data_IF_440048554819
#
_entry.id   IF_440048554819
#
_cell.length_a   1.000
_cell.length_b   1.000
_cell.length_c   1.000
_cell.angle_alpha   90.00
_cell.angle_beta   90.00
_cell.angle_gamma   90.00
#
_symmetry.space_group_name_H-M   'P 1'
#
loop_
_entity.id
_entity.type
_entity.pdbx_description
1 polymer ?
#
# COMPACT_ATOMS: atom_id res chain seq x y z
N UNK A 1 -25.49 9.26 -18.73
CA UNK A 1 -25.38 7.85 -19.36
C UNK A 1 -25.41 7.48 -20.08
N UNK A 2 -24.46 8.02 -20.98
CA UNK A 2 -24.36 7.40 -22.52
C UNK A 2 -23.10 6.32 -22.66
N UNK A 3 -23.54 5.14 -22.34
CA UNK A 3 -22.72 4.05 -22.82
C UNK A 3 -23.76 3.09 -23.94
N UNK A 4 -23.70 3.69 -24.53
CA UNK A 4 -24.00 2.85 -26.01
C UNK A 4 -23.80 1.73 -26.55
N UNK A 5 -24.21 0.80 -26.79
CA UNK A 5 -23.32 -0.43 -27.09
C UNK A 5 -24.08 -1.09 -28.30
N UNK A 6 -23.51 -1.37 -29.00
CA UNK A 6 -23.90 -2.14 -30.42
C UNK A 6 -25.12 -3.07 -29.83
N UNK A 7 -25.62 -3.18 -31.15
CA UNK A 7 -26.60 -4.86 -31.12
C UNK A 7 -26.05 -5.95 -30.65
N UNK A 8 -24.94 -5.81 -31.46
CA UNK A 8 -24.05 -7.65 -30.85
C UNK A 8 -23.87 -7.34 -29.62
N UNK A 9 -22.98 -6.44 -29.27
CA UNK A 9 -22.88 -6.08 -27.51
C UNK A 9 -24.14 -6.33 -26.51
N UNK A 10 -25.19 -5.76 -27.41
CA UNK A 10 -26.42 -6.25 -26.53
C UNK A 10 -27.20 -7.74 -26.13
N UNK A 11 -26.76 -8.16 -26.78
CA UNK A 11 -26.98 -9.52 -27.33
C UNK A 11 -26.31 -10.37 -26.46
N UNK A 12 -25.18 -9.90 -26.09
CA UNK A 12 -24.22 -10.33 -25.57
C UNK A 12 -24.09 -10.20 -24.20
N UNK A 13 -24.31 -9.05 -24.17
CA UNK A 13 -24.67 -8.61 -22.55
C UNK A 13 -25.55 -9.57 -22.18
N UNK A 14 -27.03 -9.78 -22.66
CA UNK A 14 -28.23 -10.63 -22.58
C UNK A 14 -27.60 -12.11 -22.07
N UNK A 15 -26.82 -12.70 -23.13
CA UNK A 15 -26.16 -14.31 -22.67
C UNK A 15 -25.66 -14.57 -21.11
N UNK A 16 -24.80 -12.94 -20.86
CA UNK A 16 -24.19 -12.90 -19.53
C UNK A 16 -25.03 -12.39 -18.43
N UNK A 17 -26.08 -12.16 -18.84
CA UNK A 17 -27.36 -11.77 -17.69
C UNK A 17 -27.73 -10.89 -17.45
N UNK A 18 -27.04 -9.69 -18.08
CA UNK A 18 -27.11 -8.40 -18.04
C UNK A 18 -28.92 -7.83 -18.95
N UNK A 19 -29.24 -6.78 -17.80
CA UNK A 19 -29.96 -6.42 -17.89
C UNK A 19 -30.10 -5.10 -19.03
N UNK A 20 -30.58 -5.10 -20.48
CA UNK A 20 -30.33 -4.47 -21.91
C UNK A 20 -31.47 -3.64 -21.94
N UNK A 21 -31.54 -2.38 -22.50
CA UNK A 21 -32.79 -1.21 -22.41
C UNK A 21 -32.22 -0.74 -23.96
N UNK A 22 -33.42 -0.50 -24.40
CA UNK A 22 -33.84 -0.05 -26.11
C UNK A 22 -34.40 0.97 -26.10
N UNK A 23 -34.27 2.05 -27.11
CA UNK A 23 -34.71 3.12 -27.50
C UNK A 23 -34.84 3.62 -29.04
N UNK A 24 -35.78 3.93 -30.13
CA UNK A 24 -35.48 4.49 -31.15
C UNK A 24 -34.82 5.47 -31.38
N UNK A 25 -33.76 5.47 -32.52
CA UNK A 25 -32.73 6.76 -32.42
C UNK A 25 -33.53 7.74 -33.12
N UNK A 26 -33.25 8.91 -32.30
CA UNK A 26 -33.75 10.33 -32.33
C UNK A 26 -34.76 10.23 -31.52
N UNK A 27 -35.27 9.20 -30.73
CA UNK A 27 -36.59 9.59 -29.66
C UNK A 27 -35.84 10.08 -28.36
N UNK A 28 -36.48 10.87 -28.12
CA UNK A 28 -36.10 12.36 -27.12
C UNK A 28 -36.28 11.72 -25.64
N UNK A 29 -37.06 10.25 -25.41
CA UNK A 29 -37.55 9.58 -24.50
C UNK A 29 -36.25 8.83 -23.98
N UNK A 30 -36.52 8.21 -22.66
CA UNK A 30 -35.83 7.20 -21.70
C UNK A 30 -36.11 6.07 -22.27
N UNK A 31 -34.93 5.35 -22.18
CA UNK A 31 -34.62 3.60 -22.25
C UNK A 31 -35.32 2.96 -21.48
N UNK A 32 -36.55 2.35 -22.91
CA UNK A 32 -37.26 1.13 -22.09
C UNK A 32 -36.89 -0.32 -22.32
N UNK A 33 -37.47 -1.14 -21.40
CA UNK A 33 -37.22 -2.28 -21.62
C UNK A 33 -37.41 -3.33 -22.82
N UNK A 34 -36.63 -4.22 -23.37
CA UNK A 34 -36.91 -5.01 -24.09
C UNK A 34 -37.88 -5.89 -24.44
N UNK A 35 -38.82 -5.97 -23.69
CA UNK A 35 -40.49 -7.08 -23.69
C UNK A 35 -41.37 -6.17 -24.58
N UNK A 36 -41.34 -4.42 -24.90
CA UNK A 36 -41.18 -3.67 -25.40
C UNK A 36 -41.16 -3.68 -26.78
N UNK A 37 -40.03 -4.45 -27.11
CA UNK A 37 -39.83 -4.37 -28.95
C UNK A 37 -39.85 -5.36 -28.73
N UNK A 38 -40.21 -5.83 -30.52
CA UNK A 38 -39.73 -6.79 -31.51
C UNK A 38 -38.27 -7.64 -31.76
N UNK A 39 -38.77 -8.86 -31.45
CA UNK A 39 -37.07 -9.50 -31.77
C UNK A 39 -36.03 -9.00 -32.73
N UNK A 40 -36.38 -8.10 -33.77
CA UNK A 40 -35.96 -7.96 -35.15
C UNK A 40 -35.00 -6.46 -34.62
N UNK A 41 -35.17 -5.54 -33.62
CA UNK A 41 -34.45 -5.04 -33.29
C UNK A 41 -33.09 -5.13 -33.04
N UNK A 42 -32.44 -6.42 -32.91
CA UNK A 42 -30.86 -6.76 -33.37
C UNK A 42 -30.90 -6.48 -34.54
N UNK A 43 -31.36 -6.55 -35.54
CA UNK A 43 -31.05 -6.83 -36.62
C UNK A 43 -31.02 -5.43 -37.35
N UNK A 44 -31.73 -4.48 -36.79
CA UNK A 44 -32.45 -3.07 -37.70
C UNK A 44 -31.37 -2.00 -37.46
N UNK A 45 -31.12 -1.22 -37.90
CA UNK A 45 -30.13 -0.02 -37.93
C UNK A 45 -31.53 1.06 -37.80
N UNK A 46 -31.52 1.66 -36.59
CA UNK A 46 -32.74 2.55 -35.73
C UNK A 46 -32.98 2.34 -34.51
N UNK A 47 -31.90 1.16 -33.94
CA UNK A 47 -32.34 1.08 -32.02
C UNK A 47 -30.82 1.45 -32.39
N UNK A 48 -30.94 2.06 -30.77
CA UNK A 48 -29.99 2.39 -29.59
C UNK A 48 -30.27 1.70 -28.18
N UNK A 49 -29.17 1.02 -28.03
CA UNK A 49 -28.97 0.05 -26.99
C UNK A 49 -28.07 0.31 -25.73
N UNK A 50 -28.21 0.22 -24.30
CA UNK A 50 -27.54 0.29 -23.59
C UNK A 50 -28.01 -0.67 -21.95
N UNK A 51 -26.91 -1.01 -21.49
CA UNK A 51 -26.74 -1.74 -20.12
C UNK A 51 -27.78 -1.20 -18.98
N UNK A 52 -28.60 -1.93 -18.56
CA UNK A 52 -29.36 -1.26 -17.18
C UNK A 52 -28.44 -1.45 -15.87
N UNK A 53 -27.57 -0.32 -15.24
CA UNK A 53 -26.60 -0.65 -14.04
C UNK A 53 -27.47 -0.43 -13.14
N UNK A 54 -27.82 -1.93 -12.61
CA UNK A 54 -28.28 -2.45 -11.44
C UNK A 54 -27.81 -1.20 -10.16
N UNK A 55 -28.47 -0.44 -9.58
CA UNK A 55 -28.21 0.37 -8.23
C UNK A 55 -28.53 -0.38 -6.62
N UNK A 56 -27.69 -0.22 -6.29
CA UNK A 56 -28.08 -0.82 -4.62
C UNK A 56 -28.40 0.56 -3.36
N UNK A 57 -29.08 0.37 -2.90
CA UNK A 57 -28.94 1.71 -1.57
C UNK A 57 -28.37 0.83 -0.16
N UNK A 58 -27.40 1.62 0.04
CA UNK A 58 -26.92 1.59 1.20
C UNK A 58 -26.43 2.53 2.33
N UNK A 59 -27.05 2.68 3.43
CA UNK A 59 -26.80 3.66 4.62
C UNK A 59 -27.86 4.96 4.28
N UNK A 60 -28.99 5.13 3.54
CA UNK A 60 -29.63 5.65 2.61
C UNK A 60 -28.75 6.91 1.50
N UNK A 61 -27.65 6.16 0.58
CA UNK A 61 -26.61 6.09 -0.09
C UNK A 61 -27.13 5.40 -1.15
N UNK A 62 -27.60 6.00 -3.02
CA UNK A 62 -27.94 4.83 -4.00
C UNK A 62 -26.94 5.09 -4.69
N UNK A 63 -26.10 3.98 -5.08
CA UNK A 63 -24.97 4.04 -6.30
C UNK A 63 -25.02 2.56 -7.33
N UNK A 64 -24.92 2.79 -7.71
CA UNK A 64 -24.42 1.48 -9.11
C UNK A 64 -24.13 0.58 -7.90
N UNK A 65 -24.21 -1.01 -8.42
CA UNK A 65 -23.91 -1.94 -8.42
C UNK A 65 -22.41 -1.98 -9.10
N UNK A 66 -21.31 -2.74 -7.85
CA UNK A 66 -20.08 -2.64 -8.08
C UNK A 66 -19.61 -3.70 -9.22
N UNK A 67 -18.53 -3.08 -10.35
CA UNK A 67 -18.09 -3.89 -11.37
C UNK A 67 -17.73 -5.58 -11.10
N UNK A 68 -18.38 -6.70 -11.97
CA UNK A 68 -17.92 -7.57 -11.75
C UNK A 68 -17.12 -8.02 -12.32
N UNK A 69 -16.31 -9.42 -12.58
CA UNK A 69 -15.58 -9.98 -13.12
C UNK A 69 -15.76 -10.31 -14.54
N UNK A 70 -17.28 -10.82 -15.15
CA UNK A 70 -17.21 -10.85 -16.20
C UNK A 70 -17.43 -9.36 -17.44
N UNK A 71 -17.83 -8.25 -16.50
CA UNK A 71 -17.76 -7.15 -17.17
C UNK A 71 -16.39 -6.60 -17.34
N UNK A 72 -15.28 -7.24 -16.51
CA UNK A 72 -14.22 -6.41 -16.55
C UNK A 72 -13.27 -6.68 -17.64
N UNK A 73 -12.93 -5.67 -18.22
CA UNK A 73 -12.21 -5.49 -19.84
C UNK A 73 -10.57 -5.27 -19.70
N UNK A 74 -9.67 -5.96 -19.73
CA UNK A 74 -8.66 -5.83 -19.41
C UNK A 74 -8.07 -4.67 -20.42
N UNK A 75 -7.12 -3.41 -19.46
CA UNK A 75 -6.40 -2.48 -19.96
C UNK A 75 -7.72 -1.70 -19.89
N UNK A 76 -9.11 -1.67 -19.49
CA UNK A 76 -9.74 -0.44 -18.73
C UNK A 76 -9.48 0.11 -17.88
N UNK A 77 -9.79 1.60 -17.73
CA UNK A 77 -9.69 1.95 -16.54
C UNK A 77 -10.84 1.98 -15.38
N UNK A 78 -10.17 1.65 -14.25
CA UNK A 78 -11.53 0.98 -13.43
C UNK A 78 -11.11 1.68 -11.61
N UNK A 79 -12.05 2.20 -11.17
CA UNK A 79 -12.13 2.87 -9.86
C UNK A 79 -12.23 1.73 -8.54
N UNK A 80 -10.88 1.63 -8.32
CA UNK A 80 -10.79 1.12 -7.18
C UNK A 80 -11.23 1.37 -5.56
N UNK A 81 -11.91 1.12 -4.86
CA UNK A 81 -12.08 1.94 -3.22
C UNK A 81 -11.28 1.08 -2.26
N UNK A 82 -10.44 2.12 -1.44
CA UNK A 82 -9.62 1.59 -0.29
C UNK A 82 -10.67 2.23 1.14
N UNK A 83 -11.25 1.04 2.07
CA UNK A 83 -11.38 1.93 3.02
C UNK A 83 -10.72 2.04 4.18
N UNK A 84 -9.74 1.55 4.51
CA UNK A 84 -8.92 1.67 5.67
C UNK A 84 -8.38 3.38 5.89
N UNK A 85 -7.78 3.70 4.36
CA UNK A 85 -7.65 5.04 4.13
C UNK A 85 -8.37 5.50 3.26
N UNK A 86 -9.82 6.66 3.16
CA UNK A 86 -10.65 6.60 2.34
C UNK A 86 -9.88 7.52 1.42
N UNK A 87 -9.70 6.75 0.45
CA UNK A 87 -9.03 6.91 -1.59
C UNK A 87 -9.71 6.17 -2.62
N UNK A 88 -9.81 7.27 -3.33
CA UNK A 88 -10.07 5.81 -4.85
C UNK A 88 -8.92 5.92 -5.70
N UNK A 89 -8.47 4.55 -6.28
CA UNK A 89 -7.27 4.35 -7.26
C UNK A 89 -7.99 4.17 -8.43
N UNK A 90 -7.45 5.02 -9.56
CA UNK A 90 -7.83 4.44 -10.68
C UNK A 90 -6.74 3.39 -10.97
N UNK A 91 -7.54 2.43 -11.98
CA UNK A 91 -6.08 1.30 -11.83
C UNK A 91 -6.63 0.93 -13.66
N UNK A 92 -6.02 1.25 -14.70
CA UNK A 92 -5.41 0.47 -15.98
C UNK A 92 -4.79 -0.56 -16.48
N UNK A 93 -4.68 -1.56 -15.69
CA UNK A 93 -3.93 -2.48 -15.44
C UNK A 93 -4.81 -3.76 -14.86
N UNK A 94 -4.72 -5.44 -15.38
CA UNK A 94 -4.79 -5.85 -14.59
C UNK A 94 -3.33 -6.31 -13.79
N UNK A 95 -4.12 -6.60 -12.77
CA UNK A 95 -3.24 -6.99 -11.13
C UNK A 95 -4.06 -8.16 -10.48
N UNK A 96 -3.25 -8.98 -9.81
CA UNK A 96 -3.83 -9.97 -8.97
C UNK A 96 -4.92 -9.70 -7.64
N UNK A 97 -4.62 -7.77 -6.98
CA UNK A 97 -4.77 -7.31 -6.57
C UNK A 97 -6.26 -6.73 -7.08
N UNK A 98 -6.70 -6.41 -8.39
CA UNK A 98 -6.88 -5.58 -8.83
C UNK A 98 -8.64 -6.78 -8.43
N UNK A 99 -8.21 -7.63 -9.52
CA UNK A 99 -9.02 -8.77 -9.94
C UNK A 99 -9.53 -9.98 -8.47
N UNK A 100 -9.23 -9.48 -6.72
CA UNK A 100 -9.43 -9.27 -5.70
C UNK A 100 -10.60 -8.51 -5.43
N UNK A 101 -9.76 -7.37 -5.67
CA UNK A 101 -11.37 -6.18 -5.15
C UNK A 101 -12.11 -5.99 -5.80
N UNK A 102 -12.39 -6.77 -6.99
CA UNK A 102 -13.64 -6.59 -7.78
C UNK A 102 -14.32 -8.02 -7.50
N UNK A 103 -14.04 -9.26 -6.85
CA UNK A 103 -14.44 -10.56 -6.29
C UNK A 103 -15.11 -9.87 -5.42
N UNK A 104 -14.65 -8.49 -4.54
CA UNK A 104 -15.31 -8.16 -3.23
C UNK A 104 -15.74 -6.97 -3.03
N UNK A 105 -16.35 -6.82 -4.42
CA UNK A 105 -17.13 -5.45 -4.90
C UNK A 105 -16.82 -4.37 -4.47
N UNK A 106 -15.23 -4.07 -4.53
CA UNK A 106 -14.61 -2.70 -4.07
C UNK A 106 -14.16 -2.19 -5.57
N UNK A 107 -14.79 -2.57 -6.67
CA UNK A 107 -14.53 -1.52 -8.22
C UNK A 107 -15.36 -0.94 -8.45
N UNK A 108 -15.38 0.15 -9.07
CA UNK A 108 -16.56 1.19 -9.99
C UNK A 108 -16.07 1.35 -10.90
N UNK A 109 -16.98 1.42 -11.63
CA UNK A 109 -17.12 1.62 -13.26
C UNK A 109 -16.67 3.27 -13.91
N UNK A 110 -17.27 4.29 -12.44
CA UNK A 110 -16.99 5.74 -12.78
C UNK A 110 -16.33 6.21 -11.41
N UNK A 111 -15.95 7.28 -11.13
CA UNK A 111 -15.64 7.57 -10.19
C UNK A 111 -16.76 8.15 -8.79
N UNK A 112 -17.74 9.30 -9.77
CA UNK A 112 -18.83 8.91 -9.16
C UNK A 112 -19.46 7.91 -8.20
N UNK A 113 -19.90 6.95 -8.47
CA UNK A 113 -20.44 5.85 -8.28
C UNK A 113 -19.15 5.23 -6.51
N UNK A 114 -18.12 5.02 -7.49
CA UNK A 114 -17.04 4.78 -6.67
C UNK A 114 -16.94 5.97 -5.15
N UNK A 115 -17.48 7.35 -4.89
CA UNK A 115 -17.25 8.10 -4.41
C UNK A 115 -18.67 8.11 -3.53
N UNK A 116 -19.74 7.61 -3.71
CA UNK A 116 -20.60 6.62 -3.43
C UNK A 116 -20.63 5.82 -3.02
N UNK A 117 -20.07 5.00 -2.98
CA UNK A 117 -19.81 3.73 -2.64
C UNK A 117 -18.94 3.43 -1.12
N UNK A 118 -18.25 4.56 -1.71
CA UNK A 118 -17.20 5.12 0.01
C UNK A 118 -17.95 5.56 1.08
N UNK A 119 -18.61 6.64 0.35
CA UNK A 119 -19.36 7.56 1.62
C UNK A 119 -20.76 6.46 2.34
N UNK A 120 -20.90 5.65 1.16
CA UNK A 120 -21.98 4.27 2.11
C UNK A 120 -21.56 3.85 2.85
N UNK A 121 -20.11 2.72 2.64
CA UNK A 121 -19.34 2.24 3.36
C UNK A 121 -18.85 2.68 4.58
N UNK A 122 -18.70 4.03 4.62
CA UNK A 122 -18.09 4.74 5.52
C UNK A 122 -19.39 5.11 6.41
N UNK A 123 -20.28 5.81 6.36
CA UNK A 123 -21.36 5.71 6.89
C UNK A 123 -21.99 4.85 7.69
N UNK A 124 -22.69 3.24 6.99
CA UNK A 124 -22.32 2.26 7.33
C UNK A 124 -21.90 1.97 8.32
N UNK A 125 -20.41 1.91 8.76
CA UNK A 125 -19.74 2.14 9.68
C UNK A 125 -19.75 2.71 10.91
N UNK A 126 -20.47 4.01 10.26
CA UNK A 126 -20.34 4.82 11.76
C UNK A 126 -19.49 6.24 11.40
N UNK A 127 -18.71 6.60 10.31
CA UNK A 127 -17.85 7.26 9.73
C UNK A 127 -18.55 8.09 8.86
N UNK A 128 -18.56 9.36 8.81
CA UNK A 128 -18.92 10.57 7.81
C UNK A 128 -17.98 10.81 7.12
N UNK A 129 -17.54 10.86 6.35
CA UNK A 129 -16.86 11.48 5.08
C UNK A 129 -17.16 12.87 4.63
N UNK A 130 -16.73 13.54 5.07
CA UNK A 130 -17.41 15.18 4.56
C UNK A 130 -16.28 16.17 3.23
N UNK A 131 -14.91 15.09 3.82
CA UNK A 131 -13.89 15.44 2.64
C UNK A 131 -13.99 15.03 1.23
N UNK A 132 -13.30 16.24 0.25
CA UNK A 132 -13.55 15.79 -1.03
C UNK A 132 -12.39 14.74 -0.89
N UNK A 133 -13.37 13.31 -1.19
CA UNK A 133 -12.51 12.27 -1.64
C UNK A 133 -11.28 12.39 -2.77
N UNK A 134 -9.99 12.13 -2.55
CA UNK A 134 -9.32 12.28 -3.74
C UNK A 134 -9.15 10.99 -5.20
N UNK A 135 -9.35 10.88 -6.10
CA UNK A 135 -9.18 10.12 -6.78
C UNK A 135 -7.80 10.06 -7.70
N UNK A 136 -6.78 9.09 -7.52
CA UNK A 136 -5.33 9.41 -7.77
C UNK A 136 -5.48 8.09 -8.83
N UNK A 137 -4.78 8.36 -10.11
CA UNK A 137 -4.28 7.16 -10.81
C UNK A 137 -3.17 6.83 -9.77
N UNK A 138 -2.98 5.37 -9.62
CA UNK A 138 -2.16 4.28 -9.24
C UNK A 138 -0.65 4.61 -9.91
N UNK A 139 0.17 5.32 -9.28
CA UNK A 139 1.43 5.37 -9.80
C UNK A 139 2.24 6.92 -9.78
N UNK A 140 0.86 7.87 -9.90
CA UNK A 140 0.96 9.30 -10.01
C UNK A 140 0.16 10.03 -8.46
N UNK A 141 1.04 9.48 -7.57
CA UNK A 141 0.11 10.36 -6.22
C UNK A 141 1.32 11.38 -6.52
N UNK A 142 0.32 12.41 -5.77
CA UNK A 142 0.87 13.90 -6.07
C UNK A 142 1.96 14.08 -4.58
N UNK A 143 3.21 14.40 -5.15
CA UNK A 143 4.48 14.24 -4.44
C UNK A 143 3.86 15.40 -3.77
N UNK A 144 4.01 14.82 -2.49
CA UNK A 144 3.81 16.40 -1.19
C UNK A 144 4.57 17.23 -1.11
N UNK A 145 3.85 18.45 -1.71
CA UNK A 145 4.83 19.57 -1.59
C UNK A 145 5.10 19.75 -0.09
N UNK A 146 6.32 19.99 0.28
CA UNK A 146 6.77 20.60 1.53
C UNK A 146 6.07 21.62 1.88
N UNK A 147 5.32 22.08 2.35
CA UNK A 147 4.62 23.67 2.32
C UNK A 147 5.25 24.14 3.54
N UNK A 148 5.90 25.43 3.20
CA UNK A 148 6.60 26.32 3.86
C UNK A 148 5.44 26.48 4.00
N UNK A 149 6.15 26.84 6.13
CA UNK A 149 5.39 27.51 6.83
C UNK A 149 5.27 28.92 6.74
N UNK A 150 4.01 29.25 6.08
CA UNK A 150 3.20 30.61 6.57
C UNK A 150 2.49 30.32 7.64
N UNK A 151 2.57 31.07 8.68
CA UNK A 151 2.29 31.58 9.96
C UNK A 151 0.91 32.68 9.41
N UNK A 152 -0.11 32.34 9.86
CA UNK A 152 -1.45 32.76 9.40
C UNK A 152 -2.35 33.07 10.52
N UNK A 153 -1.86 33.94 11.25
CA UNK A 153 -2.44 34.85 12.06
C UNK A 153 -3.94 35.88 11.38
N UNK A 154 -4.82 35.56 12.16
CA UNK A 154 -5.99 36.27 11.55
C UNK A 154 -6.21 37.53 11.88
N UNK A 155 -7.82 38.65 10.67
CA UNK A 155 -7.31 39.53 10.05
C UNK A 155 -8.08 41.07 11.09
N UNK A 156 -7.30 41.75 10.94
CA UNK A 156 -8.47 43.36 11.23
C UNK A 156 -7.76 44.51 10.77
N UNK A 157 -8.05 45.10 9.62
CA UNK A 157 -8.77 46.69 9.34
C UNK A 157 -7.41 47.74 9.31
N UNK A 158 -7.84 48.25 7.62
CA UNK A 158 -7.85 49.77 7.33
C UNK A 158 -6.82 50.88 7.83
N UNK A 159 -6.00 51.50 7.00
CA UNK A 159 -6.02 52.89 6.31
C UNK A 159 -5.12 53.80 7.38
N UNK A 160 -4.29 54.62 6.79
CA UNK A 160 -3.32 55.21 5.62
C UNK A 160 -2.23 55.94 6.06
N UNK A 161 -1.41 56.29 5.21
CA UNK A 161 -0.20 57.06 5.30
C UNK A 161 0.26 58.37 6.15
N UNK A 162 1.46 58.39 6.46
CA UNK A 162 2.02 59.95 6.91
C UNK A 162 3.84 59.37 6.82
N UNK A 163 4.51 59.98 5.83
CA UNK A 163 5.73 61.08 5.93
C UNK A 163 7.00 60.71 6.60
N UNK A 164 8.17 60.26 6.38
CA UNK A 164 9.45 60.16 6.03
C UNK A 164 9.96 60.77 7.13
N UNK A 165 12.02 61.15 7.06
CA UNK A 165 12.70 60.73 6.60
C UNK A 165 13.94 60.34 7.06
N UNK A 166 15.11 59.95 5.90
CA UNK A 166 16.67 60.31 6.26
C UNK A 166 17.51 59.45 6.84
N UNK A 167 18.46 58.67 6.14
CA UNK A 167 20.07 59.01 6.61
C UNK A 167 20.92 57.40 6.63
N UNK A 168 21.85 57.15 6.60
CA UNK A 168 23.01 57.52 5.89
C UNK A 168 23.58 56.26 5.16
N UNK A 169 24.85 56.08 4.55
CA UNK A 169 25.03 54.94 3.65
C UNK A 169 26.53 55.77 4.10
N UNK A 170 27.82 55.07 4.39
CA UNK A 170 28.78 55.16 2.98
C UNK A 170 29.54 53.74 2.79
N UNK A 171 30.01 53.39 1.58
CA UNK A 171 30.96 52.92 1.02
C UNK A 171 32.39 53.16 1.32
N UNK A 172 33.32 52.78 1.19
CA UNK A 172 34.85 52.76 1.09
C UNK A 172 35.58 51.69 0.98
N UNK A 173 36.48 51.95 -0.17
CA UNK A 173 36.73 51.10 -0.74
C UNK A 173 38.56 51.47 -0.38
N UNK A 174 39.91 51.03 0.12
CA UNK A 174 40.80 51.15 0.52
C UNK A 174 41.89 49.78 -0.20
N UNK A 175 43.05 50.25 -0.62
CA UNK A 175 43.56 49.31 -1.52
C UNK A 175 45.13 49.09 -0.74
N UNK A 176 45.82 48.03 -0.94
CA UNK A 176 47.19 48.09 -1.34
C UNK A 176 48.33 48.90 -0.07
N UNK A 177 49.29 48.29 0.49
CA UNK A 177 50.60 47.97 0.15
C UNK A 177 51.53 47.49 1.25
N UNK A 178 52.49 46.61 0.80
CA UNK A 178 54.05 46.14 1.30
C UNK A 178 54.67 46.52 2.25
N UNK A 179 55.25 45.28 3.22
CA UNK A 179 57.08 45.24 3.42
C UNK A 179 57.23 43.80 3.81
N UNK A 180 58.27 42.99 3.45
CA UNK A 180 59.75 42.21 3.87
C UNK A 180 60.13 42.04 5.24
N UNK A 181 60.28 41.16 4.99
CA UNK A 181 61.98 40.67 6.11
C UNK A 181 62.40 39.02 5.50
N UNK A 182 63.56 38.88 4.86
CA UNK A 182 63.94 37.60 4.64
C UNK A 182 64.88 37.14 5.51
N UNK A 183 65.21 35.80 5.31
CA UNK A 183 66.63 35.22 5.79
C UNK A 183 66.63 33.85 5.61
N UNK A 184 67.24 33.14 4.35
CA UNK A 184 68.82 32.67 4.48
C UNK A 184 68.57 31.34 5.45
N UNK A 185 69.22 30.05 5.01
CA UNK A 185 69.59 29.37 3.53
C UNK A 185 70.24 27.71 4.03
N UNK A 186 70.42 27.07 3.19
CA UNK A 186 71.71 25.50 3.10
C UNK A 186 70.34 24.33 3.30
N UNK A 187 70.85 23.52 2.20
CA UNK A 187 71.11 22.22 1.46
C UNK A 187 70.11 21.43 1.26
N UNK A 188 69.54 21.34 0.16
CA UNK A 188 69.08 20.15 -0.98
C UNK A 188 70.11 18.96 -1.54
N UNK A 189 69.61 17.31 -1.28
CA UNK A 189 69.59 17.21 -2.66
C UNK A 189 68.62 16.22 -3.00
N UNK A 190 67.84 16.70 -4.25
CA UNK A 190 66.61 16.42 -5.09
C UNK A 190 66.39 14.99 -5.25
N UNK A 191 65.06 15.09 -5.14
CA UNK A 191 64.25 14.25 -6.42
C UNK A 191 62.84 14.03 -6.56
N UNK A 192 61.97 14.48 -7.03
CA UNK A 192 61.92 14.87 -8.47
C UNK A 192 60.82 15.45 -8.84
N UNK A 193 60.68 16.71 -9.51
CA UNK A 193 59.55 17.87 -10.06
C UNK A 193 58.33 16.92 -10.97
N UNK A 194 57.60 17.11 -11.30
CA UNK A 194 56.65 18.13 -12.25
C UNK A 194 56.48 18.99 -11.71
N UNK A 195 56.72 20.43 -12.07
CA UNK A 195 55.89 21.64 -12.42
C UNK A 195 54.52 21.54 -11.85
N UNK A 196 54.26 22.01 -10.58
CA UNK A 196 53.26 22.80 -10.03
C UNK A 196 53.20 23.90 -9.63
N UNK A 197 52.61 24.75 -10.00
CA UNK A 197 52.88 26.39 -9.88
C UNK A 197 52.75 26.81 -8.23
N UNK A 198 53.39 26.69 -7.51
CA UNK A 198 53.27 27.09 -5.85
C UNK A 198 51.83 27.55 -5.52
N UNK A 199 51.12 28.40 -6.44
CA UNK A 199 49.67 29.18 -6.52
C UNK A 199 48.85 27.89 -6.03
N UNK A 200 48.94 26.76 -7.23
CA UNK A 200 47.95 25.94 -7.17
C UNK A 200 47.72 24.79 -6.03
N UNK A 201 48.95 24.43 -5.46
CA UNK A 201 49.21 23.71 -4.33
C UNK A 201 48.71 24.24 -2.74
N UNK A 202 48.93 25.85 -2.60
CA UNK A 202 48.64 26.61 -1.89
C UNK A 202 46.96 26.66 -1.68
N UNK A 203 45.97 26.45 -3.00
CA UNK A 203 45.08 26.84 -3.02
C UNK A 203 44.15 25.20 -2.65
N UNK A 204 44.69 24.23 -3.35
CA UNK A 204 44.61 22.75 -2.76
C UNK A 204 44.12 22.59 -0.93
N UNK A 205 45.18 22.73 -0.02
CA UNK A 205 44.76 23.04 1.12
C UNK A 205 44.08 23.72 1.75
N UNK A 206 43.99 25.12 0.80
CA UNK A 206 42.39 25.84 1.31
C UNK A 206 41.15 25.04 1.30
N UNK A 207 41.08 24.63 0.41
CA UNK A 207 40.61 23.88 -0.74
C UNK A 207 39.95 22.65 0.77
N UNK A 208 40.89 21.79 1.12
CA UNK A 208 41.02 20.62 2.10
C UNK A 208 40.10 21.03 3.46
N UNK A 209 41.10 21.90 3.62
CA UNK A 209 40.82 23.11 4.94
C UNK A 209 39.05 23.40 4.95
N UNK A 210 38.52 23.69 4.09
CA UNK A 210 37.67 24.29 3.56
C UNK A 210 36.03 23.15 3.44
N UNK A 211 36.63 22.00 3.35
CA UNK A 211 35.30 21.27 3.36
C UNK A 211 35.78 20.52 4.23
N UNK A 212 37.01 20.22 5.00
CA UNK A 212 36.35 19.77 6.47
C UNK A 212 35.75 20.73 7.76
N UNK A 213 36.00 22.11 7.21
CA UNK A 213 34.64 23.20 7.84
C UNK A 213 33.06 23.11 7.50
N UNK A 214 33.13 22.67 6.28
CA UNK A 214 31.42 22.18 6.21
C UNK A 214 30.60 21.83 7.30
N UNK A 215 29.65 22.29 7.01
CA UNK A 215 28.58 22.18 8.54
C UNK A 215 27.36 21.29 7.94
N UNK A 216 27.05 21.44 6.43
CA UNK A 216 25.81 20.90 5.44
C UNK A 216 26.40 20.25 4.53
N UNK A 217 25.54 19.74 4.04
CA UNK A 217 26.12 18.59 2.36
C UNK A 217 25.37 20.25 1.43
N UNK A 218 25.19 21.29 2.06
CA UNK A 218 24.96 22.25 0.69
C UNK A 218 26.19 22.86 0.68
N UNK A 219 26.69 23.58 1.77
CA UNK A 219 27.99 24.08 2.26
C UNK A 219 28.93 23.27 0.95
N UNK A 220 29.56 21.87 1.25
CA UNK A 220 30.43 20.93 0.78
C UNK A 220 30.20 20.90 -0.76
N UNK A 221 28.89 20.76 -1.74
CA UNK A 221 28.67 21.02 -2.47
C UNK A 221 28.77 22.35 -3.45
N UNK A 222 28.27 23.31 -2.61
CA UNK A 222 29.11 24.78 -2.85
C UNK A 222 30.39 25.03 -2.68
N UNK A 223 31.20 24.31 -1.74
CA UNK A 223 32.47 24.40 -2.16
C UNK A 223 33.27 23.97 -3.11
N UNK A 224 33.04 22.84 -3.41
CA UNK A 224 33.31 21.88 -4.15
C UNK A 224 32.88 21.97 -6.10
N UNK A 225 31.97 22.75 -6.16
CA UNK A 225 31.34 23.38 -7.28
C UNK A 225 32.47 24.49 -8.02
N UNK A 226 33.29 24.50 -7.73
CA UNK A 226 34.41 25.79 -8.19
C UNK A 226 35.93 24.65 -8.71
N UNK A 227 35.67 23.70 -8.17
CA UNK A 227 36.67 22.80 -8.99
C UNK A 227 37.08 22.08 -10.31
N UNK A 228 36.21 23.14 -11.09
CA UNK A 228 36.55 22.93 -12.56
C UNK A 228 37.61 23.54 -13.65
N UNK A 229 37.59 24.83 -12.27
CA UNK A 229 38.57 25.82 -12.91
C UNK A 229 40.05 26.00 -12.32
N UNK A 230 40.27 25.11 -11.44
CA UNK A 230 41.60 24.97 -10.89
C UNK A 230 42.09 23.80 -11.45
N UNK A 231 43.40 24.41 -11.92
CA UNK A 231 44.59 23.23 -12.46
C UNK A 231 44.87 22.18 -11.32
N UNK A 232 44.48 21.52 -11.10
CA UNK A 232 44.73 20.12 -10.45
C UNK A 232 45.25 19.09 -10.72
N UNK A 233 46.44 18.41 -10.40
CA UNK A 233 46.68 17.28 -11.11
C UNK A 233 45.70 16.26 -10.74
N UNK A 234 45.55 14.85 -11.14
CA UNK A 234 44.78 13.72 -11.07
C UNK A 234 45.07 13.17 -9.86
N UNK A 235 45.76 13.56 -8.88
CA UNK A 235 46.20 13.16 -7.87
C UNK A 235 45.49 14.17 -6.77
N UNK A 236 45.25 15.17 -7.33
CA UNK A 236 45.11 16.02 -6.20
C UNK A 236 43.43 16.17 -6.26
N UNK A 237 43.06 16.10 -7.19
CA UNK A 237 41.52 15.74 -7.53
C UNK A 237 41.23 14.46 -6.66
N UNK A 238 41.56 13.33 -6.90
CA UNK A 238 41.86 12.20 -6.53
C UNK A 238 41.21 12.16 -4.51
N UNK A 239 42.38 13.34 -4.05
CA UNK A 239 42.48 13.79 -2.53
C UNK A 239 41.38 14.25 -1.95
N UNK A 240 40.74 15.24 -2.89
CA UNK A 240 39.81 16.40 -2.83
C UNK A 240 38.70 15.22 -3.03
N UNK A 241 38.28 14.22 -3.86
CA UNK A 241 37.16 13.62 -3.90
C UNK A 241 36.99 12.57 -2.22
N UNK A 242 38.06 11.94 -2.38
CA UNK A 242 38.41 11.42 -0.55
C UNK A 242 37.99 12.00 0.57
N UNK A 243 38.33 13.39 0.23
CA UNK A 243 38.38 14.13 1.39
C UNK A 243 36.67 14.86 1.45
N UNK A 244 35.82 14.85 0.36
CA UNK A 244 34.97 15.13 0.34
C UNK A 244 33.80 13.98 0.42
N UNK A 245 33.69 12.43 -0.06
CA UNK A 245 33.43 11.40 0.59
C UNK A 245 33.17 11.16 2.06
N UNK A 246 34.66 11.30 2.83
CA UNK A 246 34.72 11.47 4.23
C UNK A 246 33.75 12.37 4.79
N UNK A 247 34.28 13.64 4.59
CA UNK A 247 33.24 14.59 5.15
C UNK A 247 31.74 14.19 4.78
N UNK A 248 31.36 13.91 3.53
CA UNK A 248 29.91 13.49 3.42
C UNK A 248 29.70 12.40 4.29
N UNK A 249 30.56 11.44 4.77
CA UNK A 249 30.19 10.24 5.73
C UNK A 249 30.21 10.68 7.14
N UNK A 250 31.03 11.51 7.47
CA UNK A 250 31.26 12.24 8.42
C UNK A 250 29.82 12.82 8.82
N UNK A 251 29.26 13.47 8.06
CA UNK A 251 28.05 14.30 8.32
C UNK A 251 26.41 13.37 8.22
N UNK A 252 26.84 12.63 7.47
CA UNK A 252 25.75 11.13 7.23
C UNK A 252 25.48 10.63 8.82
N UNK A 253 26.98 10.26 9.59
CA UNK A 253 26.96 10.16 11.01
C UNK A 253 26.34 10.47 11.78
N UNK A 254 26.90 11.94 12.03
CA UNK A 254 26.35 13.43 12.80
C UNK A 254 24.54 13.33 12.57
N UNK A 255 24.19 12.92 11.48
CA UNK A 255 22.77 13.05 11.05
C UNK A 255 22.01 11.84 12.15
N UNK A 256 22.60 11.10 12.07
CA UNK A 256 22.60 9.41 12.70
C UNK A 256 22.21 9.70 14.32
N UNK A 257 23.56 10.37 14.86
CA UNK A 257 23.63 10.18 16.63
C UNK A 257 23.08 11.54 17.06
N UNK A 258 22.77 12.21 16.15
CA UNK A 258 21.70 13.53 16.59
C UNK A 258 20.22 13.72 16.65
N UNK A 259 20.14 12.01 15.50
CA UNK A 259 18.62 11.34 15.37
C UNK A 259 18.25 10.56 16.55
N UNK A 260 20.07 9.57 17.11
CA UNK A 260 19.85 8.65 17.78
C UNK A 260 19.64 8.73 19.78
N UNK A 261 20.23 9.80 19.80
CA UNK A 261 20.52 10.76 20.98
C UNK A 261 18.86 11.01 21.52
N UNK A 262 17.81 11.16 20.87
CA UNK A 262 16.00 11.38 21.30
C UNK A 262 15.68 9.80 21.60
N UNK A 263 16.23 9.82 22.82
CA UNK A 263 15.68 8.76 23.54
C UNK A 263 14.50 7.81 23.22
N UNK A 264 14.56 6.41 23.11
CA UNK A 264 13.48 5.54 22.42
C UNK A 264 12.26 6.11 23.28
N UNK A 265 11.17 6.22 22.72
CA UNK A 265 9.79 6.52 23.21
C UNK A 265 9.35 5.91 24.39
N UNK A 266 8.73 6.71 25.79
CA UNK A 266 8.74 5.69 27.03
C UNK A 266 7.59 4.72 26.97
N UNK A 267 6.69 4.72 26.26
CA UNK A 267 5.61 4.09 25.81
C UNK A 267 6.34 2.53 24.99
N UNK A 268 7.52 2.31 24.25
CA UNK A 268 8.12 1.35 23.30
C UNK A 268 7.94 0.32 24.25
N UNK A 269 8.39 -0.22 25.94
CA UNK A 269 8.41 -1.34 26.26
C UNK A 269 7.22 -1.93 26.64
N UNK A 270 6.13 -1.31 27.06
CA UNK A 270 4.51 -1.51 27.08
C UNK A 270 4.00 -1.93 25.80
N UNK A 271 4.32 -1.34 25.13
CA UNK A 271 4.20 -1.46 23.22
C UNK A 271 4.61 -2.77 23.34
N UNK A 272 5.45 -3.43 23.41
CA UNK A 272 6.48 -4.79 22.99
C UNK A 272 5.78 -5.76 23.89
N UNK A 273 5.43 -5.51 25.06
CA UNK A 273 4.32 -6.47 26.18
C UNK A 273 3.55 -6.64 25.29
N UNK A 274 2.14 -5.42 25.03
CA UNK A 274 1.22 -5.60 24.44
C UNK A 274 1.05 -6.66 23.39
N UNK A 275 2.43 -6.22 22.32
CA UNK A 275 2.58 -7.45 21.41
C UNK A 275 3.03 -9.16 21.84
N UNK A 276 3.76 -8.91 22.87
CA UNK A 276 3.61 -10.26 22.93
C UNK A 276 2.78 -11.58 23.77
N UNK A 277 2.17 -10.48 24.51
CA UNK A 277 1.03 -11.23 25.31
C UNK A 277 -0.15 -11.24 23.91
N UNK A 278 -0.37 -10.51 22.68
CA UNK A 278 -1.31 -10.49 21.79
C UNK A 278 -1.85 -12.27 21.67
N UNK A 279 -2.72 -12.28 21.57
CA UNK A 279 -3.79 -13.85 20.96
C UNK A 279 -3.93 -13.97 19.84
N UNK A 280 -4.55 -12.44 18.77
CA UNK A 280 -4.72 -11.92 17.99
C UNK A 280 -4.02 -11.49 16.79
N UNK A 281 -4.37 -11.49 15.47
CA UNK A 281 -3.32 -10.53 14.55
C UNK A 281 -3.82 -9.01 14.62
N UNK A 282 -5.14 -8.82 15.15
CA UNK A 282 -5.93 -7.51 15.05
C UNK A 282 -5.26 -7.12 16.42
N UNK A 283 -5.00 -7.58 17.46
CA UNK A 283 -4.26 -7.23 19.07
C UNK A 283 -2.92 -6.48 18.53
N UNK A 284 -2.22 -7.12 17.75
CA UNK A 284 -1.15 -6.99 17.31
C UNK A 284 -1.19 -5.50 16.23
N UNK A 285 -2.08 -6.29 15.43
CA UNK A 285 -1.88 -4.63 14.83
C UNK A 285 -2.52 -2.94 15.23
N UNK A 286 -3.14 -3.32 16.45
CA UNK A 286 -3.71 -2.18 17.09
C UNK A 286 -2.68 -1.26 18.01
N UNK A 287 -1.92 -2.10 17.83
CA UNK A 287 -0.54 -1.35 18.60
C UNK A 287 0.52 -0.34 17.84
N UNK A 288 0.12 -0.36 16.05
CA UNK A 288 0.31 0.72 14.98
C UNK A 288 -0.16 2.28 15.62
N UNK A 289 -1.13 2.23 15.97
CA UNK A 289 -1.92 3.41 16.68
C UNK A 289 -1.33 4.44 17.67
N UNK A 290 -0.45 3.45 18.16
CA UNK A 290 0.25 4.60 19.34
C UNK A 290 1.53 4.85 19.09
N UNK A 291 2.09 4.46 17.46
CA UNK A 291 3.43 5.08 16.94
C UNK A 291 2.91 6.41 16.00
N UNK A 292 2.07 6.78 15.97
CA UNK A 292 1.64 7.74 14.96
C UNK A 292 3.02 9.02 15.41
N UNK A 293 3.44 8.98 16.38
CA UNK A 293 4.33 10.06 16.58
C UNK A 293 5.79 10.05 16.33
N UNK A 294 5.99 8.56 16.30
CA UNK A 294 7.61 8.32 16.02
C UNK A 294 7.81 8.11 14.85
N UNK A 295 9.62 8.29 14.66
CA UNK A 295 10.06 8.24 13.80
C UNK A 295 10.23 6.99 12.84
N UNK A 296 10.21 7.01 11.62
CA UNK A 296 10.59 5.47 10.87
C UNK A 296 11.71 4.64 11.31
N UNK A 297 12.71 5.07 12.23
CA UNK A 297 13.79 4.40 12.79
C UNK A 297 12.88 3.99 14.60
N UNK A 298 12.63 4.80 14.38
CA UNK A 298 11.86 4.81 16.39
C UNK A 298 10.73 3.31 16.13
N UNK A 299 10.17 3.42 14.69
CA UNK A 299 9.11 2.12 14.84
C UNK A 299 9.67 1.05 13.96
N UNK A 300 10.48 1.25 13.37
CA UNK A 300 11.56 -0.31 13.09
C UNK A 300 11.63 -1.29 14.03
N UNK A 301 12.00 -1.15 15.34
CA UNK A 301 12.51 -2.03 16.31
C UNK A 301 10.75 -2.56 16.71
N UNK A 302 9.75 -1.81 16.68
CA UNK A 302 8.47 -2.65 17.38
C UNK A 302 7.81 -3.20 16.15
N UNK A 303 7.98 -2.99 14.66
CA UNK A 303 7.60 -3.30 13.62
C UNK A 303 8.05 -4.80 13.16
N UNK A 304 9.35 -4.93 13.61
CA UNK A 304 10.31 -6.04 13.54
C UNK A 304 9.12 -7.23 14.88
N UNK A 305 9.18 -6.45 15.86
CA UNK A 305 8.25 -7.69 16.62
C UNK A 305 6.39 -8.07 16.36
N UNK A 306 6.15 -6.89 15.72
CA UNK A 306 5.01 -7.42 15.05
C UNK A 306 5.16 -8.50 14.45
N UNK A 307 5.70 -8.06 13.43
CA UNK A 307 5.97 -9.26 12.33
C UNK A 307 6.46 -11.20 12.45
N UNK A 308 6.95 -11.01 14.00
CA UNK A 308 7.35 -12.16 14.38
C UNK A 308 6.37 -12.60 15.15
N UNK A 309 5.57 -11.97 15.71
CA UNK A 309 4.11 -11.87 16.52
C UNK A 309 3.17 -12.49 15.72
N UNK A 310 2.71 -11.96 14.46
CA UNK A 310 1.97 -12.08 13.79
C UNK A 310 2.19 -13.43 12.83
N UNK A 311 3.52 -13.89 12.49
CA UNK A 311 4.12 -14.90 12.01
C UNK A 311 3.86 -15.95 13.00
N UNK A 312 4.61 -15.74 14.45
CA UNK A 312 3.64 -17.00 15.77
C UNK A 312 2.35 -17.62 15.16
N UNK A 313 1.36 -16.40 15.28
CA UNK A 313 -0.06 -16.66 15.01
C UNK A 313 -0.18 -17.13 13.90
N UNK A 314 -0.01 -16.98 12.95
CA UNK A 314 -0.04 -17.77 11.39
C UNK A 314 0.32 -19.34 11.42
N UNK A 315 1.32 -19.45 12.18
CA UNK A 315 1.85 -20.93 12.74
C UNK A 315 1.14 -21.75 13.22
N UNK A 316 0.65 -20.89 14.83
CA UNK A 316 -0.45 -21.22 15.27
C UNK A 316 -1.72 -22.12 14.55
N UNK A 317 -2.57 -21.16 13.52
CA UNK A 317 -3.34 -20.83 12.90
C UNK A 317 -3.48 -21.97 11.89
N UNK A 318 -2.10 -22.24 11.26
CA UNK A 318 -1.57 -23.41 10.11
C UNK A 318 -1.82 -24.71 10.60
N UNK A 319 -1.35 -24.49 11.59
CA UNK A 319 -1.51 -25.88 12.93
C UNK A 319 -3.01 -26.47 12.61
N UNK A 320 -4.27 -25.05 13.63
CA UNK A 320 -5.01 -25.60 13.18
C UNK A 320 -5.98 -25.47 11.98
N UNK A 321 -5.84 -25.10 10.60
CA UNK A 321 -6.10 -25.00 9.55
C UNK A 321 -5.41 -26.19 8.88
N UNK A 322 -4.15 -26.94 8.66
CA UNK A 322 -3.86 -28.12 8.63
C UNK A 322 -5.34 -29.53 9.17
N UNK A 323 -5.67 -28.93 9.63
CA UNK A 323 -6.94 -30.00 10.13
C UNK A 323 -8.01 -29.24 9.31
N UNK A 324 -7.83 -29.73 8.03
CA UNK A 324 -9.24 -29.95 7.39
C UNK A 324 -9.98 -31.39 7.98
N UNK A 325 -11.08 -31.26 8.35
CA UNK A 325 -11.39 -31.40 9.72
C UNK A 325 -11.45 -32.56 10.04
N UNK A 326 -10.74 -33.78 11.30
CA UNK A 326 -10.89 -34.65 11.50
C UNK A 326 -12.21 -35.14 11.66
N UNK A 327 -13.41 -34.07 11.77
CA UNK A 327 -14.34 -34.43 11.92
C UNK A 327 -15.12 -34.80 10.78
N UNK A 328 -14.37 -34.16 9.31
CA UNK A 328 -14.79 -34.81 8.07
C UNK A 328 -14.31 -35.55 7.50
N UNK A 329 -13.42 -35.86 7.76
CA UNK A 329 -12.85 -37.70 7.89
C UNK A 329 -13.45 -38.65 8.39
N UNK A 330 -13.43 -38.28 9.78
CA UNK A 330 -14.68 -39.28 10.20
C UNK A 330 -16.37 -39.32 9.91
N UNK A 331 -16.74 -38.29 9.78
CA UNK A 331 -17.57 -38.50 8.90
C UNK A 331 -18.39 -39.41 7.36
N UNK A 332 -16.85 -39.00 6.58
CA UNK A 332 -16.75 -40.05 5.45
C UNK A 332 -15.58 -41.18 5.38
N UNK A 333 -15.53 -41.68 6.43
CA UNK A 333 -14.56 -42.29 6.17
C UNK A 333 -15.43 -44.11 5.62
N UNK A 334 -14.17 -44.47 4.54
CA UNK A 334 -14.89 -45.28 3.70
C UNK A 334 -14.83 -47.10 4.10
N UNK A 335 -14.31 -47.05 5.04
CA UNK A 335 -14.46 -48.74 5.99
C UNK A 335 -13.57 -48.40 7.55
N UNK A 336 -14.36 -49.71 7.87
CA UNK A 336 -14.02 -49.87 9.49
C UNK A 336 -12.19 -49.36 9.86
N UNK A 337 -11.40 -49.74 8.91
CA UNK A 337 -10.46 -49.90 9.24
C UNK A 337 -9.36 -48.82 9.08
N UNK A 338 -10.29 -48.01 8.54
CA UNK A 338 -9.51 -46.23 8.22
C UNK A 338 -9.99 -45.30 9.11
N UNK A 339 -11.46 -45.89 9.62
CA UNK A 339 -12.30 -44.97 11.15
C UNK A 339 -11.52 -44.98 12.32
N UNK A 340 -11.18 -46.77 12.37
CA UNK A 340 -10.19 -46.71 13.14
C UNK A 340 -8.46 -46.56 13.63
N UNK A 341 -8.26 -46.01 12.66
CA UNK A 341 -7.00 -44.72 12.48
C UNK A 341 -7.27 -43.74 12.83
N UNK A 342 -8.33 -42.95 12.29
CA UNK A 342 -8.66 -41.85 12.73
C UNK A 342 -9.41 -41.88 14.04
N UNK A 343 -9.82 -42.55 14.87
CA UNK A 343 -10.23 -42.75 16.10
C UNK A 343 -8.71 -42.03 16.82
N UNK A 344 -7.92 -43.09 16.86
CA UNK A 344 -6.49 -42.67 17.54
C UNK A 344 -5.81 -41.38 17.89
N UNK A 345 -6.58 -40.39 16.10
CA UNK A 345 -6.01 -39.18 16.28
C UNK A 345 -6.66 -38.42 17.24
N UNK A 346 -7.98 -38.70 17.42
CA UNK A 346 -8.53 -38.13 19.02
C UNK A 346 -7.95 -37.79 19.87
N UNK A 347 -7.76 -38.47 20.75
CA UNK A 347 -6.88 -37.76 21.77
C UNK A 347 -5.96 -36.72 21.57
N UNK A 348 -5.26 -36.71 20.53
CA UNK A 348 -4.32 -35.86 20.20
C UNK A 348 -4.88 -34.08 19.89
N UNK A 349 -6.10 -34.26 20.03
CA UNK A 349 -7.32 -32.85 19.62
C UNK A 349 -7.23 -32.31 21.02
N UNK A 350 -7.95 -30.85 21.15
CA UNK A 350 -8.46 -30.17 21.73
C UNK A 350 -9.58 -30.69 22.93
N UNK A 351 -9.31 -31.10 24.06
CA UNK A 351 -10.21 -31.80 24.73
C UNK A 351 -11.79 -31.34 24.60
N UNK A 352 -12.60 -29.84 24.30
CA UNK A 352 -13.43 -29.67 24.26
C UNK A 352 -14.28 -30.16 22.51
N UNK A 353 -13.39 -30.29 22.09
CA UNK A 353 -13.74 -31.04 20.36
C UNK A 353 -14.15 -33.01 20.61
N UNK A 354 -13.33 -33.74 21.59
CA UNK A 354 -13.31 -35.02 21.86
C UNK A 354 -15.04 -35.52 22.02
N UNK A 355 -15.76 -34.74 22.31
CA UNK A 355 -16.84 -35.70 22.51
C UNK A 355 -17.59 -35.00 21.18
N UNK A 356 -17.56 -34.54 20.47
CA UNK A 356 -18.21 -34.27 18.88
C UNK A 356 -17.47 -35.41 17.80
N UNK A 357 -16.34 -35.47 18.29
CA UNK A 357 -15.39 -36.40 17.40
C UNK A 357 -15.74 -37.44 17.73
N UNK A 358 -15.69 -38.34 18.74
CA UNK A 358 -16.04 -39.69 19.31
C UNK A 358 -17.63 -39.65 18.72
N UNK A 359 -18.77 -38.64 18.76
CA UNK A 359 -19.92 -39.46 18.70
C UNK A 359 -20.01 -39.06 17.14
N UNK A 360 -19.13 -38.66 16.25
CA UNK A 360 -19.09 -38.96 15.03
C UNK A 360 -18.33 -40.03 14.45
N UNK A 361 -17.53 -40.31 15.07
CA UNK A 361 -16.71 -41.81 14.83
C UNK A 361 -17.49 -43.24 15.12
N UNK A 362 -18.46 -42.69 16.78
CA UNK A 362 -19.66 -44.15 16.34
C UNK A 362 -20.81 -43.92 15.56
N UNK A 363 -21.39 -42.98 14.96
CA UNK A 363 -22.30 -42.93 14.40
C UNK A 363 -21.68 -43.69 12.80
N UNK A 364 -20.55 -43.27 12.40
CA UNK A 364 -19.88 -43.78 11.33
C UNK A 364 -19.93 -44.97 11.15
N UNK A 365 -19.53 -45.30 12.19
CA UNK A 365 -19.34 -47.29 12.71
C UNK A 365 -20.55 -47.64 12.38
N UNK A 366 -21.60 -47.58 12.96
CA UNK A 366 -22.71 -47.66 13.07
C UNK A 366 -23.20 -47.59 11.76
N UNK A 367 -23.01 -46.85 10.56
CA UNK A 367 -23.52 -47.27 9.01
C UNK A 367 -22.71 -47.76 8.37
N UNK A 368 -21.37 -48.18 8.46
CA UNK A 368 -20.61 -49.43 8.03
C UNK A 368 -20.66 -50.15 8.46
N UNK A 369 -21.30 -50.81 9.58
CA UNK A 369 -21.65 -51.94 10.19
C UNK A 369 -23.38 -52.65 9.84
N UNK A 370 -23.75 -51.35 9.32
CA UNK A 370 -24.97 -51.95 8.80
C UNK A 370 -25.33 -52.02 7.26
N UNK A 371 -24.07 -51.33 6.66
CA UNK A 371 -24.07 -51.87 5.17
C UNK A 371 -23.75 -53.37 4.98
N UNK A 372 -22.50 -53.94 5.96
CA UNK A 372 -21.81 -55.12 5.61
C UNK A 372 -23.02 -56.11 6.22
N UNK A 373 -23.99 -56.01 6.66
CA UNK A 373 -25.32 -56.88 7.16
C UNK A 373 -25.82 -57.07 5.69
N UNK A 374 -25.64 -58.45 4.85
CA UNK A 374 -27.01 -58.59 3.88
C UNK A 374 -28.24 -58.90 4.49
N UNK A 375 -28.86 -58.33 3.43
CA UNK A 375 -30.53 -58.55 4.21
C UNK A 375 -30.66 -59.96 3.95
N UNK A 376 -31.04 -60.67 4.76
CA UNK A 376 -31.74 -62.09 4.74
C UNK A 376 -33.19 -61.56 4.16
N UNK A 377 -33.36 -61.82 2.80
CA UNK A 377 -34.68 -62.34 2.06
C UNK A 377 -35.11 -63.67 2.44
N UNK A 378 -36.76 -63.50 2.84
CA UNK A 378 -36.95 -64.10 3.38
C UNK A 378 -37.38 -64.91 2.39
N UNK A 379 -36.88 -66.32 1.99
CA UNK A 379 -37.71 -67.42 0.70
C UNK A 379 -38.53 -67.66 1.11
N UNK A 380 -39.65 -67.36 0.12
CA UNK A 380 -41.19 -68.03 0.13
C UNK A 380 -40.56 -69.14 -0.82
N UNK A 381 -40.57 -70.38 -0.28
CA UNK A 381 -41.16 -71.58 -0.79
C UNK A 381 -41.48 -71.74 -1.62
N UNK A 382 -40.94 -72.67 -3.07
CA UNK A 382 -41.03 -73.79 -3.71
C UNK A 382 -41.20 -74.63 -2.86
N UNK A 383 -42.45 -75.31 -3.45
CA UNK A 383 -42.79 -76.55 -2.94
C UNK A 383 -43.88 -77.33 -2.53
N UNK A 384 -44.72 -77.52 -3.28
CA UNK A 384 -45.67 -79.24 -3.25
C UNK A 384 -46.43 -79.47 -4.76
N UNK A 385 -46.14 -80.02 -6.37
CA UNK A 385 -45.99 -81.36 -6.79
C UNK A 385 -47.64 -81.89 -6.92
N UNK A 386 -47.87 -82.35 -8.30
CA UNK A 386 -48.59 -83.31 -8.78
C UNK A 386 -50.13 -83.15 -9.11
#
# INVERSE_FOLDING_TARGET
MNNLITASEAFDALQNGFTVLCRPVGDMLEFSELDQFPATIFAKSGYEFCIKLETIELAGITFTKPLTIDEYKAGQDVFVINTYLPSIYIIGFETASLIEAIKRGFVQRDAENAKLQLKAFSKALGFEINNDLSVVRLGEEPKKQRGKKSKAESPAKVIPSEVFPAGNQPVIVITEQINVTTSEDLLVPETSDPDIKPEVNAQFEILLDAIRICQSEKELDSTCANLEKEGFSAEQIKSIDEAKQNRLTELDAQEIDDVATTSMPENFESLVQSIQNAHTPEEVNSVVRYTSKWTEEQRKPLLNEMHKRLSELNQTKQQDDELSPLIVRLQYAPDLNTLEELEREIPSRHPDVHKTLWNIAKKRRGELNAASTPSLDPDYLLGDNF
#
